data_IF_265064500649
#
_entry.id   IF_265064500649
#
_cell.length_a   1.000
_cell.length_b   1.000
_cell.length_c   1.000
_cell.angle_alpha   90.00
_cell.angle_beta   90.00
_cell.angle_gamma   90.00
#
_symmetry.space_group_name_H-M   'P 1'
#
loop_
_entity.id
_entity.type
_entity.pdbx_description
1 polymer ?
#
# COMPACT_ATOMS: atom_id res chain seq x y z
N UNK A 1 -16.43 12.27 4.22
CA UNK A 1 -16.89 12.13 2.27
C UNK A 1 -15.92 12.95 1.48
N UNK A 2 -15.54 13.56 1.07
CA UNK A 2 -14.77 14.05 -0.32
C UNK A 2 -13.49 13.37 0.06
N UNK A 3 -12.72 13.86 1.34
CA UNK A 3 -11.38 13.27 1.36
C UNK A 3 -11.10 11.71 1.63
N UNK A 4 -12.21 10.89 2.14
CA UNK A 4 -12.59 9.66 1.94
C UNK A 4 -12.86 9.03 0.30
N UNK A 5 -12.88 9.73 -0.07
CA UNK A 5 -13.49 9.31 -1.66
C UNK A 5 -14.76 8.62 -1.92
N UNK A 6 -15.55 8.88 -1.22
CA UNK A 6 -17.30 8.26 -1.11
C UNK A 6 -17.85 9.10 -1.20
N UNK A 7 -18.72 8.59 -2.37
CA UNK A 7 -19.91 9.50 -2.77
C UNK A 7 -21.17 9.06 -2.06
N UNK A 8 -21.40 7.89 -1.31
CA UNK A 8 -22.71 7.95 -0.62
C UNK A 8 -22.10 7.41 1.20
N UNK A 9 -23.45 8.28 2.14
CA UNK A 9 -22.79 7.95 3.25
C UNK A 9 -24.09 8.45 3.97
N UNK A 10 -24.44 8.45 5.17
CA UNK A 10 -25.23 8.59 6.50
C UNK A 10 -25.22 8.48 7.79
N UNK A 11 -25.99 9.50 8.40
CA UNK A 11 -25.94 9.99 9.92
C UNK A 11 -26.93 8.89 10.42
N UNK A 12 -26.77 8.21 11.50
CA UNK A 12 -28.08 7.76 12.27
C UNK A 12 -28.02 8.49 13.47
N UNK A 13 -29.01 8.67 14.49
CA UNK A 13 -29.22 9.63 15.64
C UNK A 13 -29.98 8.73 16.68
N UNK A 14 -30.06 7.28 15.94
CA UNK A 14 -30.92 6.18 17.15
C UNK A 14 -32.03 6.33 16.23
N UNK A 15 -32.92 7.62 16.04
CA UNK A 15 -34.42 7.39 15.84
C UNK A 15 -35.09 7.90 14.22
N UNK A 16 -33.71 8.23 13.32
CA UNK A 16 -33.28 8.84 12.21
C UNK A 16 -32.47 8.73 11.23
N UNK A 17 -32.29 8.43 10.01
CA UNK A 17 -31.41 8.36 9.36
C UNK A 17 -31.48 9.48 8.39
N UNK A 18 -30.41 9.60 8.08
CA UNK A 18 -29.87 10.99 7.21
C UNK A 18 -29.30 10.11 6.50
N UNK A 19 -29.47 9.73 4.89
CA UNK A 19 -28.83 9.34 3.98
C UNK A 19 -28.01 10.50 3.22
N UNK A 20 -26.65 10.26 2.52
CA UNK A 20 -26.37 11.27 1.75
C UNK A 20 -26.05 11.04 0.44
N UNK A 21 -25.73 11.93 -0.40
CA UNK A 21 -25.18 11.21 -1.51
C UNK A 21 -24.72 12.81 -2.48
N UNK A 22 -23.42 12.54 -2.56
CA UNK A 22 -22.77 13.61 -3.49
C UNK A 22 -22.80 12.74 -4.78
N UNK A 23 -22.93 13.63 -5.95
CA UNK A 23 -23.65 13.73 -7.17
C UNK A 23 -21.85 13.31 -8.08
N UNK A 24 -22.01 12.90 -9.15
CA UNK A 24 -20.90 12.12 -9.93
C UNK A 24 -21.09 13.87 -10.48
N UNK A 25 -21.84 14.26 -11.18
CA UNK A 25 -21.47 15.81 -11.85
C UNK A 25 -21.41 17.03 -11.13
N UNK A 26 -21.35 16.73 -10.12
CA UNK A 26 -21.42 18.22 -9.00
C UNK A 26 -20.75 17.49 -7.54
N UNK A 27 -19.94 17.55 -7.19
CA UNK A 27 -19.10 17.46 -5.69
C UNK A 27 -19.32 18.38 -4.55
N UNK A 28 -19.64 19.72 -5.16
CA UNK A 28 -20.07 20.40 -4.39
C UNK A 28 -21.62 20.57 -3.76
N UNK A 29 -22.53 19.43 -4.16
CA UNK A 29 -23.81 19.51 -4.12
C UNK A 29 -23.95 18.02 -3.19
N UNK A 30 -24.53 18.02 -1.91
CA UNK A 30 -24.79 16.77 -1.12
C UNK A 30 -26.76 16.57 -0.68
N UNK A 31 -26.78 15.52 -1.73
CA UNK A 31 -28.21 15.37 -2.07
C UNK A 31 -28.66 14.46 -0.25
N UNK A 32 -29.71 14.72 -0.06
CA UNK A 32 -29.87 14.10 1.51
C UNK A 32 -31.21 13.19 1.42
N UNK A 33 -31.63 12.35 1.98
CA UNK A 33 -32.94 11.97 2.41
C UNK A 33 -32.80 11.08 3.58
N UNK A 34 -33.91 11.94 4.30
CA UNK A 34 -34.17 11.58 5.97
C UNK A 34 -34.84 10.41 6.39
N UNK A 35 -35.22 9.52 7.01
CA UNK A 35 -35.97 8.57 7.09
C UNK A 35 -36.13 8.24 8.39
N UNK A 36 -37.10 8.11 9.19
CA UNK A 36 -37.50 8.03 10.40
C UNK A 36 -38.32 6.58 10.29
N UNK A 37 -37.79 5.38 10.80
CA UNK A 37 -38.41 4.31 10.60
C UNK A 37 -39.57 3.99 11.19
N UNK A 38 -39.65 4.56 12.46
CA UNK A 38 -40.95 4.58 13.04
C UNK A 38 -42.13 5.44 12.97
N UNK A 39 -41.79 5.72 12.03
CA UNK A 39 -43.07 6.67 11.37
C UNK A 39 -43.44 6.57 9.55
N UNK A 40 -42.53 5.86 9.08
CA UNK A 40 -42.29 5.54 8.09
C UNK A 40 -42.96 4.19 7.82
N UNK A 41 -42.80 3.04 8.20
CA UNK A 41 -43.66 2.03 8.66
C UNK A 41 -44.86 1.74 8.82
N UNK A 42 -45.57 1.62 7.78
CA UNK A 42 -47.54 1.38 8.28
C UNK A 42 -47.35 0.23 8.03
N UNK A 43 -48.30 -0.29 9.28
CA UNK A 43 -49.04 -1.81 9.11
C UNK A 43 -49.43 -2.46 7.77
N UNK A 44 -50.41 -1.29 6.82
CA UNK A 44 -50.76 -1.83 5.63
C UNK A 44 -49.85 -2.12 4.46
N UNK A 45 -49.08 -1.68 4.59
CA UNK A 45 -48.11 -1.53 3.07
C UNK A 45 -47.31 -2.34 2.69
N UNK A 46 -47.46 -2.65 1.42
CA UNK A 46 -47.18 -4.28 1.14
C UNK A 46 -45.43 -3.79 0.79
N UNK A 47 -44.84 -2.40 0.97
CA UNK A 47 -43.71 -2.63 0.70
C UNK A 47 -43.15 -2.36 2.85
N UNK A 48 -43.67 -2.31 3.40
CA UNK A 48 -43.17 -2.35 4.63
C UNK A 48 -42.18 -2.97 5.12
N UNK A 49 -41.54 -3.88 5.08
CA UNK A 49 -40.39 -3.97 5.00
C UNK A 49 -39.14 -3.36 4.28
N UNK A 50 -39.31 -2.72 3.00
CA UNK A 50 -38.14 -1.86 2.56
C UNK A 50 -38.21 -0.48 3.47
N UNK A 51 -39.03 -0.11 4.03
CA UNK A 51 -39.27 0.92 4.82
C UNK A 51 -38.58 0.96 6.69
N UNK A 52 -38.50 -0.06 6.72
CA UNK A 52 -37.71 -0.23 8.38
C UNK A 52 -36.28 -0.22 8.05
N UNK A 53 -35.67 0.46 9.01
CA UNK A 53 -34.38 0.84 9.34
C UNK A 53 -33.08 -0.18 8.52
N UNK A 54 -33.51 -1.54 8.61
CA UNK A 54 -32.85 -2.43 7.79
C UNK A 54 -33.18 -2.52 7.01
N UNK A 55 -34.00 -2.06 5.93
CA UNK A 55 -34.19 -2.20 4.70
C UNK A 55 -33.61 -1.80 4.12
N UNK A 56 -33.89 -0.04 4.67
CA UNK A 56 -33.01 1.01 4.30
C UNK A 56 -31.86 1.40 4.22
N UNK A 57 -31.55 1.03 5.16
CA UNK A 57 -29.70 0.73 4.91
C UNK A 57 -29.00 -0.68 4.77
N UNK A 58 -29.83 -1.49 4.53
CA UNK A 58 -29.37 -2.48 3.50
C UNK A 58 -29.50 -1.98 2.02
N UNK A 59 -30.61 -1.46 1.73
CA UNK A 59 -30.39 -1.15 -0.12
C UNK A 59 -29.60 0.14 -0.32
N UNK A 60 -29.63 1.09 1.17
CA UNK A 60 -28.26 2.15 0.88
C UNK A 60 -27.12 1.39 0.47
N UNK A 61 -26.80 0.57 1.23
CA UNK A 61 -25.13 0.07 1.14
C UNK A 61 -25.31 -1.02 -0.09
N UNK A 62 -25.98 -1.69 -0.59
CA UNK A 62 -25.95 -2.05 -2.09
C UNK A 62 -25.83 -1.57 -2.86
N UNK A 63 -26.51 -0.08 -2.72
CA UNK A 63 -26.63 1.14 -3.60
C UNK A 63 -24.92 1.53 -3.60
N UNK A 64 -24.64 1.65 -2.29
CA UNK A 64 -23.48 2.56 -2.50
C UNK A 64 -22.10 1.32 -3.05
N UNK A 65 -22.46 0.13 -2.79
CA UNK A 65 -21.48 -1.02 -3.37
C UNK A 65 -21.83 -0.98 -4.33
N UNK A 66 -23.19 -0.90 -5.60
CA UNK A 66 -22.81 -0.99 -6.75
C UNK A 66 -22.38 0.18 -7.97
N UNK A 67 -22.60 1.34 -6.68
CA UNK A 67 -22.19 2.74 -7.76
C UNK A 67 -20.11 2.47 -8.02
N UNK A 68 -20.33 3.38 -9.05
CA UNK A 68 -18.70 3.16 -9.84
C UNK A 68 -18.42 4.33 -9.01
N UNK A 69 -16.77 3.44 -8.37
CA UNK A 69 -15.77 4.18 -7.60
C UNK A 69 -15.07 6.14 -8.29
N UNK A 70 -15.35 7.09 -7.67
CA UNK A 70 -14.89 8.52 -7.83
C UNK A 70 -14.41 8.60 -8.88
N UNK A 71 -14.22 9.30 -10.13
CA UNK A 71 -13.33 9.13 -11.24
C UNK A 71 -12.11 9.93 -10.72
N UNK A 72 -10.56 10.16 -10.87
CA UNK A 72 -9.65 11.06 -10.51
C UNK A 72 -10.14 12.22 -11.33
N UNK A 73 -11.12 12.52 -12.30
CA UNK A 73 -11.61 13.86 -12.70
C UNK A 73 -12.69 14.68 -11.87
N UNK A 74 -13.33 13.53 -11.15
CA UNK A 74 -14.52 14.17 -10.07
C UNK A 74 -13.85 14.60 -8.67
N UNK A 75 -12.11 14.08 -8.46
CA UNK A 75 -11.88 14.43 -7.76
C UNK A 75 -10.85 15.70 -7.70
N UNK A 76 -10.07 15.80 -8.77
CA UNK A 76 -10.08 17.02 -9.48
C UNK A 76 -11.23 18.19 -9.17
N UNK A 77 -12.21 18.25 -9.76
CA UNK A 77 -13.48 19.02 -9.71
C UNK A 77 -13.75 19.33 -7.92
N UNK A 78 -13.58 18.41 -6.97
CA UNK A 78 -14.05 18.44 -5.87
C UNK A 78 -12.90 19.42 -5.30
N UNK A 79 -11.42 19.06 -5.32
CA UNK A 79 -10.60 19.91 -5.52
C UNK A 79 -10.08 21.20 -5.33
N UNK A 80 -10.48 21.54 -6.52
CA UNK A 80 -10.80 23.02 -7.56
C UNK A 80 -11.80 23.73 -6.94
N UNK A 81 -12.65 23.05 -6.46
CA UNK A 81 -14.36 23.84 -6.20
C UNK A 81 -14.69 24.12 -4.75
N UNK A 82 -13.87 22.84 -4.18
CA UNK A 82 -14.20 23.09 -2.52
C UNK A 82 -13.48 24.07 -2.02
N UNK A 83 -14.00 24.65 -0.89
CA UNK A 83 -13.32 25.52 -0.45
C UNK A 83 -12.98 24.55 1.07
N UNK A 84 -11.69 25.22 1.46
CA UNK A 84 -11.36 24.34 3.01
C UNK A 84 -12.26 24.94 4.03
N UNK A 85 -12.78 24.07 4.86
CA UNK A 85 -13.83 24.78 5.87
C UNK A 85 -12.91 25.37 6.94
N UNK A 86 -12.77 26.19 6.78
CA UNK A 86 -11.98 27.05 8.04
C UNK A 86 -11.89 27.45 9.61
N UNK A 87 -13.25 25.97 9.64
CA UNK A 87 -13.42 26.25 11.07
C UNK A 87 -13.63 25.20 11.56
N UNK A 88 -12.39 24.73 12.42
CA UNK A 88 -11.99 23.26 13.09
C UNK A 88 -13.68 23.14 14.03
N UNK A 89 -14.22 22.28 14.39
CA UNK A 89 -15.07 21.74 15.32
C UNK A 89 -14.75 22.44 16.74
N UNK A 90 -13.85 22.20 17.05
CA UNK A 90 -12.40 22.63 18.00
C UNK A 90 -12.26 23.84 18.23
N UNK A 91 -12.48 24.81 17.18
CA UNK A 91 -12.58 25.90 17.36
C UNK A 91 -13.50 26.50 17.84
N UNK A 92 -15.03 26.24 17.01
CA UNK A 92 -16.60 26.84 17.30
C UNK A 92 -16.94 26.42 18.88
N UNK A 93 -15.85 25.13 18.96
CA UNK A 93 -15.88 24.87 20.75
C UNK A 93 -15.50 25.55 21.79
N UNK A 94 -14.18 26.29 21.23
CA UNK A 94 -13.52 26.74 21.90
C UNK A 94 -14.14 28.76 22.26
N UNK A 95 -15.09 28.56 20.99
CA UNK A 95 -15.27 30.01 21.53
C UNK A 95 -16.84 29.60 21.86
N UNK A 96 -16.85 28.98 22.20
CA UNK A 96 -18.24 28.72 23.72
C UNK A 96 -17.97 28.61 24.76
N UNK A 97 -18.55 29.66 25.33
CA UNK A 97 -17.70 30.11 27.10
C UNK A 97 -18.01 28.32 27.63
N UNK A 98 -17.29 28.09 28.27
CA UNK A 98 -16.97 26.49 29.02
C UNK A 98 -18.52 26.64 30.09
N UNK A 99 -19.11 27.60 30.89
CA UNK A 99 -20.71 27.41 31.34
C UNK A 99 -21.84 27.08 30.59
N UNK A 100 -21.40 27.47 29.30
CA UNK A 100 -22.93 26.95 28.19
C UNK A 100 -22.20 25.51 27.53
N UNK A 101 -21.43 25.05 27.83
CA UNK A 101 -20.56 23.57 27.15
C UNK A 101 -21.11 22.87 28.41
N UNK A 102 -20.77 22.95 29.75
CA UNK A 102 -21.40 22.30 30.94
C UNK A 102 -22.29 22.51 31.49
N UNK A 103 -23.64 23.08 30.80
CA UNK A 103 -25.08 23.42 30.81
C UNK A 103 -25.75 21.84 30.62
N UNK A 104 -26.51 21.55 32.07
CA UNK A 104 -26.63 20.50 31.75
C UNK A 104 -28.45 20.69 30.80
N UNK A 105 -28.09 19.56 30.00
CA UNK A 105 -29.26 19.39 28.98
C UNK A 105 -30.67 19.26 29.49
N UNK A 106 -30.99 20.08 29.07
CA UNK A 106 -33.36 19.82 29.56
C UNK A 106 -33.65 18.83 28.91
N UNK A 107 -32.46 17.88 28.33
CA UNK A 107 -32.81 16.75 27.64
C UNK A 107 -33.39 15.37 28.87
N UNK A 108 -34.00 14.85 28.63
CA UNK A 108 -34.71 13.26 29.05
C UNK A 108 -33.38 12.22 28.67
N UNK A 109 -32.90 12.70 27.47
CA UNK A 109 -32.33 11.50 27.15
C UNK A 109 -31.23 11.30 27.53
N UNK A 110 -30.33 10.54 28.64
CA UNK A 110 -28.93 10.27 29.41
C UNK A 110 -28.71 10.03 28.18
N UNK A 111 -27.74 10.27 27.52
CA UNK A 111 -26.65 9.30 26.46
C UNK A 111 -25.77 8.49 27.72
N UNK A 112 -26.35 7.36 26.98
CA UNK A 112 -25.63 5.99 27.22
C UNK A 112 -23.97 6.05 28.04
N UNK A 113 -23.35 6.61 29.31
CA UNK A 113 -21.89 7.69 29.42
C UNK A 113 -21.44 7.14 28.15
N UNK A 114 -21.05 8.10 27.71
CA UNK A 114 -20.05 8.24 26.67
C UNK A 114 -18.54 8.31 27.93
N UNK A 115 -18.59 7.40 27.90
CA UNK A 115 -16.68 7.50 28.24
C UNK A 115 -16.09 7.52 27.25
N UNK A 116 -15.37 9.01 27.35
CA UNK A 116 -13.79 9.01 26.66
C UNK A 116 -13.47 8.18 27.59
N UNK A 117 -13.30 6.41 27.61
CA UNK A 117 -11.97 6.23 27.29
C UNK A 117 -11.49 6.90 26.65
N UNK A 118 -10.06 6.93 26.67
CA UNK A 118 -9.18 7.22 25.60
C UNK A 118 -9.27 5.73 25.70
N UNK A 119 -9.88 5.37 24.75
CA UNK A 119 -9.08 4.12 23.45
C UNK A 119 -8.34 4.84 23.27
N UNK A 120 -6.64 4.49 23.84
CA UNK A 120 -5.54 4.96 23.57
C UNK A 120 -5.99 3.74 22.19
N UNK A 121 -6.34 3.92 20.95
CA UNK A 121 -5.97 3.53 20.00
C UNK A 121 -4.50 2.53 19.82
N UNK A 122 -4.38 1.98 20.52
CA UNK A 122 -3.34 1.19 20.44
C UNK A 122 -3.08 0.49 18.82
N UNK A 123 -2.67 1.88 18.41
CA UNK A 123 -2.13 1.85 16.96
C UNK A 123 -0.58 1.42 18.31
N UNK A 124 0.04 0.10 17.84
CA UNK A 124 1.07 -0.37 18.52
C UNK A 124 2.15 0.42 17.71
N UNK A 125 2.46 1.94 18.48
CA UNK A 125 3.74 2.85 18.04
C UNK A 125 3.89 3.04 19.79
N UNK A 126 4.48 2.73 20.97
CA UNK A 126 5.14 2.75 21.64
C UNK A 126 5.25 1.69 22.95
N UNK A 127 5.96 0.47 21.98
CA UNK A 127 6.25 -0.79 23.38
C UNK A 127 7.86 -0.34 23.57
N UNK A 128 7.67 1.20 24.84
CA UNK A 128 8.83 1.39 25.80
C UNK A 128 9.44 -0.27 26.10
N UNK A 129 10.32 -0.37 25.90
CA UNK A 129 10.88 -2.13 26.26
C UNK A 129 11.07 -1.28 28.28
N UNK A 130 10.85 -2.04 28.96
CA UNK A 130 11.51 -2.26 30.65
C UNK A 130 11.99 -3.74 30.87
N UNK A 131 13.19 -4.25 30.88
CA UNK A 131 13.56 -5.40 31.09
C UNK A 131 13.36 -5.75 32.34
N UNK A 132 13.18 -7.32 32.24
CA UNK A 132 12.30 -7.85 33.39
C UNK A 132 11.11 -8.41 33.68
N UNK A 133 10.65 -9.29 32.98
CA UNK A 133 9.74 -10.24 33.71
C UNK A 133 9.58 -11.74 33.05
N UNK A 134 9.93 -13.00 33.10
CA UNK A 134 9.58 -14.20 32.87
C UNK A 134 8.27 -14.27 32.49
N UNK A 135 8.27 -15.04 31.49
CA UNK A 135 7.00 -16.06 31.36
C UNK A 135 6.27 -17.37 32.57
N UNK A 136 5.65 -17.17 32.26
CA UNK A 136 5.21 -18.79 32.40
C UNK A 136 4.39 -19.53 31.81
N UNK A 137 4.08 -20.47 31.50
CA UNK A 137 3.27 -21.48 30.35
C UNK A 137 1.80 -21.64 31.23
N UNK A 138 0.88 -21.47 29.97
CA UNK A 138 -0.58 -22.81 30.24
C UNK A 138 -1.58 -21.98 30.44
N UNK A 139 -2.28 -22.42 29.76
CA UNK A 139 -3.69 -22.60 29.85
C UNK A 139 -4.89 -22.15 30.70
N UNK A 140 -5.87 -21.76 30.22
CA UNK A 140 -7.32 -22.18 30.22
C UNK A 140 -8.54 -21.14 29.82
N UNK A 141 -8.97 -21.12 28.97
CA UNK A 141 -10.46 -21.49 28.41
C UNK A 141 -11.66 -20.91 29.60
N UNK A 142 -12.23 -19.77 28.49
CA UNK A 142 -13.89 -19.46 28.35
C UNK A 142 -14.27 -18.50 29.10
N UNK A 143 -14.82 -17.42 28.71
CA UNK A 143 -15.79 -16.49 29.17
C UNK A 143 -16.27 -15.29 28.01
N UNK A 144 -16.89 -15.55 27.09
CA UNK A 144 -17.99 -14.83 26.77
C UNK A 144 -17.59 -13.10 26.39
N UNK A 145 -17.99 -12.58 25.13
CA UNK A 145 -18.03 -11.40 24.37
C UNK A 145 -18.60 -11.22 23.18
N UNK A 146 -19.62 -11.46 22.52
CA UNK A 146 -20.15 -11.17 21.20
C UNK A 146 -19.17 -9.97 19.99
N UNK A 147 -18.94 -11.55 19.35
CA UNK A 147 -17.82 -11.23 17.75
C UNK A 147 -19.32 -11.22 16.97
N UNK A 148 -19.18 -9.86 16.49
CA UNK A 148 -19.87 -9.16 15.02
C UNK A 148 -18.75 -8.78 14.29
N UNK A 149 -18.00 -10.27 13.50
CA UNK A 149 -16.86 -10.29 12.29
C UNK A 149 -17.17 -9.67 11.23
N UNK A 150 -16.20 -8.31 11.49
CA UNK A 150 -15.38 -7.52 10.25
C UNK A 150 -14.56 -8.37 9.16
N UNK A 151 -15.45 -9.41 8.89
CA UNK A 151 -14.71 -9.80 7.23
C UNK A 151 -14.42 -8.67 6.34
N UNK A 152 -13.22 -8.30 5.98
CA UNK A 152 -12.51 -7.58 5.06
C UNK A 152 -12.62 -8.74 3.75
N UNK A 153 -12.76 -8.50 3.03
CA UNK A 153 -12.63 -9.30 1.53
C UNK A 153 -11.62 -9.55 1.61
N UNK A 154 -11.59 -10.76 1.34
CA UNK A 154 -10.28 -11.57 0.86
C UNK A 154 -9.88 -11.39 -0.80
N UNK A 155 -8.67 -11.64 -1.26
CA UNK A 155 -8.23 -11.04 -2.48
C UNK A 155 -8.90 -12.39 -3.99
N UNK A 156 -9.36 -13.27 -3.50
CA UNK A 156 -9.98 -14.01 -3.95
C UNK A 156 -11.45 -13.84 -5.00
N UNK A 157 -11.61 -12.06 -4.51
CA UNK A 157 -13.05 -11.51 -5.60
C UNK A 157 -12.60 -11.22 -7.09
N UNK A 158 -12.00 -11.33 -7.51
CA UNK A 158 -11.52 -11.10 -8.98
C UNK A 158 -11.77 -12.04 -10.03
N UNK A 159 -12.31 -12.97 -9.59
CA UNK A 159 -12.44 -13.97 -10.92
C UNK A 159 -13.38 -15.26 -10.51
N UNK A 160 -15.13 -14.23 -10.68
CA UNK A 160 -15.84 -14.65 -10.80
C UNK A 160 -16.82 -13.90 -11.86
N UNK A 161 -16.28 -14.19 -13.36
CA UNK A 161 -16.85 -14.13 -14.51
C UNK A 161 -18.45 -14.23 -14.26
N UNK A 162 -19.05 -13.54 -14.67
CA UNK A 162 -20.76 -13.61 -15.27
C UNK A 162 -21.04 -14.61 -15.68
N UNK A 163 -21.67 -15.25 -15.11
CA UNK A 163 -22.60 -17.34 -15.38
C UNK A 163 -23.42 -16.30 -15.48
N UNK A 164 -24.64 -16.02 -17.09
CA UNK A 164 -25.55 -15.99 -17.06
C UNK A 164 -26.64 -17.08 -16.71
N UNK A 165 -27.66 -17.21 -16.29
CA UNK A 165 -28.61 -18.15 -15.37
C UNK A 165 -29.52 -17.81 -16.93
N UNK A 166 -29.23 -18.45 -18.28
CA UNK A 166 -30.33 -18.89 -19.08
C UNK A 166 -31.05 -20.30 -18.62
N UNK A 167 -32.41 -20.30 -18.33
CA UNK A 167 -33.37 -21.20 -17.89
C UNK A 167 -34.11 -21.70 -19.17
N UNK A 168 -33.87 -22.98 -19.88
CA UNK A 168 -34.67 -23.59 -20.94
C UNK A 168 -34.79 -23.94 -21.92
N UNK A 169 -34.28 -24.62 -22.96
CA UNK A 169 -35.18 -25.41 -23.76
C UNK A 169 -34.23 -26.67 -24.25
N UNK A 170 -34.80 -27.92 -24.17
CA UNK A 170 -34.98 -29.24 -24.75
C UNK A 170 -34.68 -29.20 -26.09
N UNK A 171 -33.58 -30.41 -26.85
CA UNK A 171 -33.32 -31.38 -27.53
C UNK A 171 -32.43 -32.06 -27.99
N UNK A 172 -32.29 -33.05 -27.89
CA UNK A 172 -31.72 -34.29 -28.56
C UNK A 172 -30.47 -34.02 -28.95
N UNK A 173 -29.13 -34.67 -28.88
CA UNK A 173 -28.14 -35.81 -29.27
C UNK A 173 -28.30 -36.16 -30.53
N UNK A 174 -28.00 -36.02 -31.56
CA UNK A 174 -27.31 -37.00 -32.69
C UNK A 174 -26.19 -36.59 -33.43
N UNK A 175 -25.33 -37.88 -33.82
CA UNK A 175 -23.77 -37.29 -34.08
C UNK A 175 -23.57 -36.91 -35.78
N UNK A 176 -22.47 -36.83 -35.83
CA UNK A 176 -21.86 -36.68 -37.40
C UNK A 176 -20.96 -35.47 -38.42
N UNK A 177 -20.05 -35.49 -38.14
CA UNK A 177 -19.02 -35.71 -39.27
C UNK A 177 -18.99 -34.14 -40.13
N UNK A 178 -17.47 -34.18 -40.34
CA UNK A 178 -17.31 -33.91 -41.77
C UNK A 178 -16.77 -31.63 -41.91
N UNK A 179 -15.92 -31.15 -42.01
CA UNK A 179 -15.08 -30.73 -43.24
C UNK A 179 -15.14 -29.44 -43.99
N UNK A 180 -14.54 -28.78 -43.92
CA UNK A 180 -13.97 -28.01 -45.10
C UNK A 180 -13.92 -26.38 -45.11
N UNK A 181 -13.31 -25.41 -44.54
CA UNK A 181 -12.17 -24.45 -45.22
C UNK A 181 -12.89 -23.28 -45.54
N UNK A 182 -11.99 -21.94 -44.88
CA UNK A 182 -11.67 -20.94 -45.21
C UNK A 182 -13.38 -19.57 -45.50
N UNK A 183 -13.35 -18.53 -44.64
CA UNK A 183 -13.33 -17.74 -44.90
C UNK A 183 -12.54 -16.43 -44.06
N UNK A 184 -11.89 -15.44 -44.31
CA UNK A 184 -11.50 -14.37 -43.79
C UNK A 184 -12.87 -13.54 -43.84
N UNK A 185 -13.27 -12.98 -42.29
CA UNK A 185 -14.51 -12.05 -42.10
C UNK A 185 -13.25 -11.11 -40.96
N UNK A 186 -13.07 -9.72 -41.44
CA UNK A 186 -12.19 -8.88 -40.88
C UNK A 186 -14.40 -8.18 -40.07
N UNK A 187 -13.81 -8.61 -38.69
CA UNK A 187 -14.55 -8.28 -37.37
C UNK A 187 -13.66 -7.16 -36.61
N UNK A 188 -14.38 -6.12 -37.07
CA UNK A 188 -13.35 -4.81 -35.82
C UNK A 188 -14.24 -5.45 -34.35
N UNK A 189 -13.37 -5.91 -33.51
CA UNK A 189 -13.67 -6.24 -32.07
C UNK A 189 -13.05 -4.99 -31.30
N UNK A 190 -14.39 -3.80 -31.24
CA UNK A 190 -14.32 -3.17 -30.56
C UNK A 190 -15.47 -3.68 -29.69
N UNK A 191 -15.22 -3.34 -28.18
CA UNK A 191 -16.11 -3.48 -27.13
C UNK A 191 -15.65 -5.50 -26.35
N UNK A 192 -14.66 -4.98 -25.66
CA UNK A 192 -15.04 -5.97 -24.22
C UNK A 192 -13.26 -5.98 -23.44
N UNK A 193 -12.86 -4.43 -23.51
CA UNK A 193 -11.45 -4.25 -22.86
C UNK A 193 -12.21 -3.80 -21.14
N UNK A 194 -13.03 -4.78 -20.64
CA UNK A 194 -12.67 -4.62 -19.07
C UNK A 194 -11.67 -5.20 -18.43
N UNK A 195 -10.82 -4.63 -18.55
CA UNK A 195 -9.45 -4.39 -17.44
C UNK A 195 -9.12 -6.07 -17.39
N UNK A 196 -8.50 -7.18 -18.39
CA UNK A 196 -7.62 -8.20 -17.75
C UNK A 196 -6.72 -7.71 -17.38
N UNK A 197 -6.77 -7.83 -16.05
CA UNK A 197 -5.79 -6.97 -15.54
C UNK A 197 -4.15 -8.23 -15.37
N UNK A 198 -3.32 -7.44 -16.56
CA UNK A 198 -2.27 -8.15 -16.75
C UNK A 198 -1.78 -9.12 -15.57
N UNK A 199 -0.88 -10.31 -15.44
CA UNK A 199 -0.58 -10.42 -14.66
C UNK A 199 0.89 -9.84 -14.17
N UNK A 200 1.58 -9.93 -13.37
CA UNK A 200 2.67 -9.19 -13.31
C UNK A 200 4.19 -9.94 -13.13
N UNK A 201 5.04 -8.96 -13.81
CA UNK A 201 6.72 -9.56 -14.00
C UNK A 201 6.90 -10.22 -13.45
N UNK A 202 7.72 -11.39 -13.16
CA UNK A 202 8.26 -11.93 -12.45
C UNK A 202 9.74 -11.00 -11.72
N UNK A 203 9.86 -11.41 -10.85
CA UNK A 203 11.38 -10.46 -9.95
C UNK A 203 12.62 -11.05 -10.74
N UNK A 204 12.85 -12.10 -11.14
CA UNK A 204 14.01 -12.20 -12.15
C UNK A 204 13.92 -11.44 -13.54
N UNK A 205 12.90 -11.32 -14.17
CA UNK A 205 12.06 -10.42 -15.09
C UNK A 205 12.97 -8.52 -14.84
N UNK A 206 12.10 -8.50 -13.78
CA UNK A 206 12.72 -6.90 -13.34
C UNK A 206 13.71 -6.71 -12.56
N UNK A 207 14.26 -7.65 -12.53
CA UNK A 207 16.14 -7.85 -11.94
C UNK A 207 16.48 -7.35 -13.20
N UNK A 208 16.46 -8.20 -14.50
CA UNK A 208 16.93 -8.07 -15.57
C UNK A 208 16.77 -7.12 -16.51
N UNK A 209 16.09 -6.02 -16.42
CA UNK A 209 15.72 -4.67 -16.35
C UNK A 209 16.96 -3.80 -15.73
N UNK A 210 17.33 -4.21 -14.53
CA UNK A 210 18.62 -2.90 -14.22
C UNK A 210 19.97 -3.88 -14.53
N UNK A 211 20.12 -5.04 -14.95
CA UNK A 211 21.20 -5.38 -15.19
C UNK A 211 21.12 -5.53 -17.14
N UNK A 212 20.27 -5.29 -17.68
CA UNK A 212 20.02 -5.84 -19.20
C UNK A 212 20.32 -6.79 -19.84
N UNK A 213 19.90 -8.10 -18.81
CA UNK A 213 20.44 -9.23 -18.52
C UNK A 213 19.10 -9.89 -20.00
N UNK A 214 19.08 -11.14 -20.20
CA UNK A 214 18.31 -11.94 -21.20
C UNK A 214 16.73 -11.93 -21.06
N UNK A 215 15.57 -11.50 -21.53
CA UNK A 215 14.43 -11.89 -21.33
C UNK A 215 14.13 -13.32 -20.44
N UNK A 216 13.71 -13.32 -19.41
CA UNK A 216 12.97 -14.40 -18.65
C UNK A 216 11.61 -15.25 -19.30
N UNK A 217 12.17 -16.25 -19.50
CA UNK A 217 11.18 -17.09 -20.35
C UNK A 217 9.86 -17.31 -19.37
N UNK A 218 10.17 -17.62 -18.22
CA UNK A 218 8.61 -17.39 -17.05
C UNK A 218 8.61 -16.56 -17.18
N UNK A 219 8.75 -15.29 -17.55
CA UNK A 219 7.70 -14.09 -17.26
C UNK A 219 5.86 -14.31 -17.95
N UNK A 220 5.19 -14.38 -17.37
CA UNK A 220 4.14 -14.35 -18.31
C UNK A 220 3.98 -13.50 -19.17
N UNK A 221 4.95 -12.31 -19.30
CA UNK A 221 4.53 -11.00 -20.30
C UNK A 221 5.86 -10.92 -21.33
N UNK A 222 6.75 -11.75 -21.04
CA UNK A 222 7.89 -12.14 -22.03
C UNK A 222 7.82 -11.41 -23.31
N UNK A 223 7.07 -12.48 -24.08
CA UNK A 223 6.68 -12.02 -25.54
C UNK A 223 6.26 -10.83 -25.59
N UNK A 224 5.45 -9.71 -24.93
CA UNK A 224 5.39 -7.94 -25.06
C UNK A 224 7.00 -7.18 -25.08
N UNK A 225 7.46 -7.62 -23.98
CA UNK A 225 8.76 -6.99 -23.81
C UNK A 225 9.97 -6.55 -25.08
N UNK A 226 9.54 -7.40 -26.08
CA UNK A 226 10.12 -7.38 -27.41
C UNK A 226 11.73 -7.58 -27.40
N UNK A 227 12.68 -8.15 -28.17
CA UNK A 227 13.62 -8.22 -28.49
C UNK A 227 14.23 -9.70 -27.81
N UNK A 228 15.37 -9.90 -27.95
CA UNK A 228 15.78 -11.04 -26.86
C UNK A 228 16.72 -10.72 -25.10
N UNK A 229 16.96 -9.61 -25.05
CA UNK A 229 17.05 -8.77 -23.93
C UNK A 229 16.39 -7.79 -22.92
N UNK A 230 16.47 -7.38 -22.25
CA UNK A 230 15.87 -5.97 -21.36
C UNK A 230 16.43 -4.96 -22.44
N UNK A 231 16.01 -3.99 -23.10
CA UNK A 231 16.02 -2.93 -24.09
C UNK A 231 16.21 -1.35 -23.14
N UNK A 232 15.87 -1.58 -22.10
CA UNK A 232 15.21 -0.03 -21.06
C UNK A 232 16.11 -0.54 -20.00
N UNK A 233 16.61 0.51 -19.88
CA UNK A 233 16.97 0.53 -17.85
C UNK A 233 16.19 1.10 -16.73
N UNK A 234 16.45 0.71 -15.66
CA UNK A 234 15.33 1.25 -14.82
C UNK A 234 15.12 2.89 -14.82
N UNK A 235 15.79 4.12 -14.94
CA UNK A 235 15.79 5.18 -15.16
C UNK A 235 14.37 5.35 -16.40
N UNK A 236 14.64 5.07 -17.74
CA UNK A 236 13.87 5.02 -19.00
C UNK A 236 12.80 4.31 -18.98
N UNK A 237 12.75 3.13 -18.05
CA UNK A 237 11.24 2.23 -17.46
C UNK A 237 10.38 3.69 -16.49
N UNK A 238 11.20 4.09 -15.36
CA UNK A 238 10.02 5.08 -14.58
C UNK A 238 10.15 6.30 -15.51
N UNK A 239 10.85 7.00 -16.40
CA UNK A 239 10.27 8.18 -17.23
C UNK A 239 9.53 7.72 -18.25
N UNK A 240 8.80 6.66 -18.90
CA UNK A 240 8.08 6.01 -19.60
C UNK A 240 7.21 5.68 -18.76
N UNK A 241 6.39 5.15 -17.62
CA UNK A 241 5.92 4.82 -17.09
C UNK A 241 4.74 6.28 -16.31
N UNK A 242 5.74 7.04 -15.78
CA UNK A 242 5.92 8.25 -15.60
C UNK A 242 5.01 9.29 -16.39
N UNK A 243 5.44 9.48 -17.47
CA UNK A 243 4.94 9.88 -18.89
C UNK A 243 3.15 9.25 -19.44
N UNK A 244 3.09 8.00 -18.90
CA UNK A 244 2.12 7.20 -19.71
C UNK A 244 0.93 7.74 -18.44
N UNK A 245 1.23 7.82 -16.85
CA UNK A 245 0.50 8.26 -15.67
C UNK A 245 0.19 9.77 -16.26
N UNK A 246 0.85 10.56 -16.27
CA UNK A 246 0.90 11.92 -16.96
C UNK A 246 -0.20 11.92 -17.89
N UNK A 247 -0.46 11.19 -19.22
CA UNK A 247 -0.82 11.10 -20.50
C UNK A 247 -2.67 10.90 -20.03
N UNK A 248 -3.01 9.50 -19.15
CA UNK A 248 -3.72 9.18 -18.77
C UNK A 248 -3.60 8.43 -17.49
N UNK A 249 -4.65 8.57 -15.88
CA UNK A 249 -4.13 7.87 -14.98
C UNK A 249 -4.66 6.88 -14.72
N UNK A 250 -5.62 6.31 -15.68
CA UNK A 250 -6.67 4.79 -15.37
C UNK A 250 -6.12 3.53 -16.45
N UNK A 251 -5.15 4.21 -17.88
CA UNK A 251 -4.65 3.10 -18.31
C UNK A 251 -3.48 2.13 -18.20
N UNK A 252 -3.61 1.36 -17.66
CA UNK A 252 -2.48 0.48 -16.85
C UNK A 252 -2.16 1.06 -15.78
N UNK A 253 -2.89 1.91 -15.47
CA UNK A 253 -2.78 1.93 -13.48
C UNK A 253 -3.85 1.60 -13.05
N UNK A 254 -3.97 0.27 -11.44
CA UNK A 254 -5.06 0.14 -11.21
C UNK A 254 -4.68 0.31 -9.28
N UNK A 255 -5.70 0.72 -9.04
CA UNK A 255 -6.02 0.92 -7.64
C UNK A 255 -6.03 -0.40 -6.68
N UNK A 256 -5.21 -0.72 -6.11
CA UNK A 256 -5.10 -2.33 -5.68
C UNK A 256 -6.05 -1.96 -4.28
N UNK A 257 -6.22 -1.04 -3.27
CA UNK A 257 -7.12 -1.10 -2.70
C UNK A 257 -6.42 -1.32 -0.99
N UNK A 258 -4.81 -1.42 -1.29
CA UNK A 258 -4.02 -1.60 -0.30
C UNK A 258 -3.57 -0.45 0.73
N UNK A 259 -3.81 -0.56 1.65
CA UNK A 259 -3.15 0.96 2.46
C UNK A 259 -2.51 0.53 3.66
N UNK A 260 -1.16 0.52 3.57
CA UNK A 260 -0.20 0.86 4.36
C UNK A 260 -0.24 1.58 6.05
N UNK A 261 1.27 1.63 6.28
CA UNK A 261 1.42 2.59 7.59
C UNK A 261 1.98 3.68 6.73
N UNK A 262 2.49 3.64 5.14
CA UNK A 262 3.07 4.66 4.68
C UNK A 262 2.94 4.98 3.11
N UNK A 263 1.93 4.09 2.48
CA UNK A 263 1.36 4.02 1.10
C UNK A 263 0.18 3.20 1.11
N UNK A 264 -0.02 3.72 -0.14
CA UNK A 264 -1.27 2.94 -1.22
C UNK A 264 -0.19 2.39 -2.29
N UNK A 265 -1.20 0.71 -2.74
CA UNK A 265 -0.49 0.42 -3.24
C UNK A 265 -2.03 0.39 -4.96
N UNK A 266 -0.23 0.56 -5.92
CA UNK A 266 -1.42 0.78 -7.10
C UNK A 266 -0.49 -0.03 -8.05
N UNK A 267 -1.16 -1.20 -8.78
CA UNK A 267 -0.94 -2.48 -9.86
C UNK A 267 -0.67 -1.01 -11.16
N UNK A 268 0.64 -1.50 -11.86
CA UNK A 268 1.09 -0.27 -13.15
C UNK A 268 1.94 -1.72 -14.25
N UNK A 269 1.08 -1.21 -15.48
CA UNK A 269 1.36 -1.52 -16.73
C UNK A 269 2.25 -0.43 -17.60
N UNK A 270 3.54 -0.91 -17.66
CA UNK A 270 3.93 -0.14 -19.21
C UNK A 270 3.62 -0.50 -20.30
N UNK A 271 2.25 0.07 -20.65
CA UNK A 271 1.62 -0.86 -22.16
C UNK A 271 2.19 -0.50 -23.15
N UNK A 272 3.54 0.06 -23.50
CA UNK A 272 4.27 -0.17 -24.75
C UNK A 272 4.94 -1.89 -24.27
N UNK A 273 5.35 -2.28 -23.86
CA UNK A 273 5.93 -3.22 -23.63
C UNK A 273 5.76 -4.24 -22.53
N UNK A 274 4.39 -4.16 -22.26
CA UNK A 274 3.80 -5.39 -21.60
C UNK A 274 4.42 -5.25 -20.00
N UNK A 275 5.33 -4.63 -19.45
CA UNK A 275 5.97 -4.88 -18.10
C UNK A 275 5.27 -4.61 -16.83
N UNK A 276 4.80 -4.98 -15.98
CA UNK A 276 3.97 -5.01 -14.81
C UNK A 276 4.47 -4.87 -13.95
N UNK A 277 4.20 -4.14 -12.90
CA UNK A 277 4.75 -3.80 -11.37
C UNK A 277 4.06 -3.36 -10.29
N UNK A 278 4.35 -3.47 -9.13
CA UNK A 278 4.04 -2.49 -8.33
C UNK A 278 4.70 -1.27 -8.07
N UNK A 279 3.54 0.01 -7.61
CA UNK A 279 3.94 1.06 -7.28
C UNK A 279 3.15 1.02 -5.51
N UNK A 280 3.94 1.41 -4.80
CA UNK A 280 3.68 2.19 -3.57
C UNK A 280 3.95 3.59 -3.38
N UNK A 281 2.66 4.77 -3.77
CA UNK A 281 1.95 5.88 -3.57
C UNK A 281 2.49 6.02 -1.76
N UNK A 282 2.69 7.24 -2.10
CA UNK A 282 2.18 8.09 -0.65
C UNK A 282 2.33 9.43 -1.15
N UNK A 283 1.18 10.66 0.27
CA UNK A 283 0.78 11.76 0.60
C UNK A 283 2.30 12.33 1.19
N UNK A 284 1.43 13.84 1.14
CA UNK A 284 3.17 14.95 0.96
C UNK A 284 3.99 14.64 2.37
N UNK A 285 2.58 14.03 3.48
CA UNK A 285 2.82 14.21 4.94
C UNK A 285 3.94 12.88 5.55
N UNK A 286 3.75 12.15 4.28
CA UNK A 286 4.67 10.85 4.71
C UNK A 286 5.77 10.18 3.42
N UNK A 287 5.57 11.49 2.88
CA UNK A 287 6.77 11.75 1.37
C UNK A 287 8.15 11.12 2.28
N UNK A 288 8.73 11.84 3.34
CA UNK A 288 9.86 11.48 3.98
C UNK A 288 10.39 9.77 4.13
N UNK A 289 9.13 9.28 4.52
CA UNK A 289 9.41 7.75 4.89
C UNK A 289 9.44 6.90 3.42
N UNK A 290 8.73 7.51 2.46
CA UNK A 290 9.03 6.92 1.12
C UNK A 290 10.46 6.64 0.43
N UNK A 291 11.25 7.84 0.49
CA UNK A 291 12.01 8.85 0.01
C UNK A 291 13.47 7.91 0.85
N UNK A 292 12.97 7.80 2.27
CA UNK A 292 14.20 6.78 3.31
C UNK A 292 13.97 5.35 2.58
N UNK A 293 12.61 4.71 2.48
CA UNK A 293 12.68 3.46 1.75
C UNK A 293 13.33 2.91 0.76
N UNK A 294 13.16 4.30 0.03
CA UNK A 294 13.79 4.09 -1.60
C UNK A 294 15.53 4.07 -1.31
N UNK A 295 15.50 5.07 -0.56
CA UNK A 295 17.53 5.25 0.06
C UNK A 295 17.89 3.46 0.37
N UNK A 296 17.71 3.22 1.51
CA UNK A 296 17.80 1.86 2.18
C UNK A 296 17.37 1.09 0.86
N UNK A 297 16.34 0.81 -0.12
CA UNK A 297 16.85 0.05 -1.39
C UNK A 297 17.87 0.18 -2.36
N UNK A 298 17.99 1.57 -1.76
CA UNK A 298 19.83 1.35 -2.84
C UNK A 298 20.98 1.01 -2.19
N UNK A 299 20.80 1.37 -1.09
CA UNK A 299 22.11 1.15 0.02
C UNK A 299 22.41 -0.51 -0.25
N UNK A 300 21.08 -1.49 -0.35
CA UNK A 300 21.11 -2.62 -0.25
C UNK A 300 20.71 -3.15 -1.51
N UNK A 301 21.49 -2.76 -2.42
CA UNK A 301 21.35 -2.86 -3.88
C UNK A 301 21.49 -4.61 -4.31
N UNK A 302 22.55 -5.65 -3.45
CA UNK A 302 23.20 -6.75 -3.24
C UNK A 302 21.94 -7.81 -3.01
N UNK A 303 20.70 -7.27 -2.10
CA UNK A 303 19.92 -8.13 -2.14
C UNK A 303 18.73 -8.21 -2.77
N UNK A 304 18.54 -6.91 -3.80
CA UNK A 304 17.24 -6.83 -4.48
C UNK A 304 17.49 -7.67 -5.34
N UNK A 305 15.92 -8.63 -5.51
CA UNK A 305 15.71 -9.43 -6.67
C UNK A 305 16.18 -10.76 -5.81
N UNK A 306 16.40 -10.82 -4.09
CA UNK A 306 16.87 -12.07 -3.36
C UNK A 306 16.02 -11.65 -1.95
N UNK A 307 16.93 -11.15 -1.04
CA UNK A 307 15.83 -11.23 0.27
C UNK A 307 14.69 -9.60 0.38
N UNK A 308 14.85 -8.69 -1.02
CA UNK A 308 14.07 -8.12 -0.73
C UNK A 308 13.31 -7.63 -2.02
N UNK A 309 12.56 -7.16 -2.44
CA UNK A 309 11.72 -6.64 -3.72
C UNK A 309 13.17 -5.63 -4.58
N UNK A 310 12.67 -5.61 -5.94
CA UNK A 310 13.30 -4.35 -6.68
C UNK A 310 12.61 -3.48 -7.03
N UNK A 311 13.75 -2.47 -6.67
CA UNK A 311 13.45 -0.79 -6.50
C UNK A 311 14.00 -0.68 -8.23
N UNK A 312 12.97 -0.32 -8.94
CA UNK A 312 13.34 -0.05 -10.02
C UNK A 312 13.93 2.07 -10.14
N UNK A 313 13.26 2.62 -9.04
CA UNK A 313 13.68 3.75 -9.05
C UNK A 313 11.60 4.71 -8.38
N UNK A 314 11.99 5.75 -8.55
CA UNK A 314 10.91 7.04 -7.60
C UNK A 314 11.14 7.62 -8.66
N UNK A 315 9.79 8.65 -8.58
CA UNK A 315 9.01 9.70 -9.16
C UNK A 315 8.38 10.64 -8.56
N UNK A 316 8.51 11.63 -8.64
CA UNK A 316 6.44 12.36 -8.25
C UNK A 316 6.20 13.05 -9.59
N UNK A 317 4.77 12.50 -9.25
CA UNK A 317 3.28 12.61 -10.31
C UNK A 317 3.50 13.89 -10.72
N UNK A 318 3.39 14.43 -11.90
CA UNK A 318 3.64 15.40 -12.40
C UNK A 318 1.84 15.85 -13.05
N UNK A 319 1.17 14.88 -12.52
CA UNK A 319 -0.43 15.14 -12.11
C UNK A 319 -0.95 14.69 -11.00
N UNK A 320 -2.16 15.21 -10.85
CA UNK A 320 -3.05 15.01 -9.83
C UNK A 320 -3.30 13.55 -9.42
N UNK A 321 -2.83 13.00 -8.89
CA UNK A 321 -3.37 11.50 -8.91
C UNK A 321 -3.83 11.33 -7.31
N UNK A 322 -5.13 10.57 -7.25
CA UNK A 322 -6.03 10.79 -6.01
C UNK A 322 -6.47 9.37 -6.05
N UNK A 323 -5.87 9.16 -4.66
CA UNK A 323 -6.07 7.80 -3.87
C UNK A 323 -7.19 7.88 -2.72
N UNK A 324 -8.19 7.35 -2.31
CA UNK A 324 -9.38 7.66 -1.72
C UNK A 324 -9.05 8.66 -0.69
N UNK A 325 -9.25 9.66 -2.01
CA UNK A 325 -9.46 11.39 -2.00
C UNK A 325 -8.31 11.69 -1.44
N UNK A 326 -6.85 10.77 -1.41
CA UNK A 326 -5.89 11.61 -0.76
C UNK A 326 -5.16 11.72 -2.06
N UNK A 327 -4.06 12.67 -1.89
CA UNK A 327 -3.17 13.66 -3.11
C UNK A 327 -1.77 12.86 -3.05
N UNK A 328 -1.28 12.22 -3.84
CA UNK A 328 -0.08 11.08 -4.12
C UNK A 328 0.73 12.52 -4.46
N UNK A 329 2.01 11.87 -3.28
CA UNK A 329 2.91 13.34 -3.52
C UNK A 329 4.33 12.66 -4.25
N UNK A 330 4.57 11.31 -4.04
CA UNK A 330 5.26 10.53 -4.25
C UNK A 330 5.34 8.90 -4.16
N UNK A 331 5.84 8.55 -6.04
CA UNK A 331 5.98 7.27 -5.91
C UNK A 331 6.74 6.18 -6.06
N UNK A 332 7.42 5.14 -5.62
CA UNK A 332 8.56 4.17 -5.93
C UNK A 332 7.53 2.91 -6.29
N UNK A 333 8.84 2.70 -7.87
CA UNK A 333 8.47 1.28 -8.12
C UNK A 333 8.89 0.14 -7.88
N UNK A 334 8.58 -0.85 -7.26
CA UNK A 334 8.63 -1.97 -7.00
C UNK A 334 8.33 -3.56 -7.98
N UNK A 335 9.34 -4.71 -8.14
CA UNK A 335 8.97 -5.88 -8.48
C UNK A 335 7.78 -6.27 -7.29
N UNK A 336 6.65 -7.06 -8.23
CA UNK A 336 5.96 -7.82 -7.63
C UNK A 336 6.70 -9.03 -6.67
N UNK A 337 6.56 -9.27 -5.75
CA UNK A 337 7.34 -10.70 -4.76
C UNK A 337 6.88 -11.26 -3.95
N UNK A 338 5.22 -11.59 -4.14
CA UNK A 338 4.35 -12.47 -3.96
C UNK A 338 3.17 -12.07 -3.07
N UNK A 339 2.53 -13.28 -2.23
CA UNK A 339 1.46 -13.00 -1.18
C UNK A 339 1.97 -13.10 0.06
N UNK A 340 1.35 -12.37 0.49
CA UNK A 340 2.30 -11.46 2.03
C UNK A 340 1.59 -12.98 3.20
N UNK A 341 2.94 -12.92 3.76
CA UNK A 341 2.54 -14.27 4.71
C UNK A 341 1.56 -14.38 5.77
N UNK A 342 1.25 -13.46 6.41
CA UNK A 342 0.00 -13.00 7.01
C UNK A 342 -1.16 -14.02 6.48
N UNK A 343 -1.48 -14.14 5.19
CA UNK A 343 -2.72 -14.61 4.67
C UNK A 343 -2.17 -16.19 3.92
N UNK A 344 -0.89 -16.35 4.63
CA UNK A 344 -0.27 -18.28 4.11
C UNK A 344 -0.01 -19.06 5.27
N UNK A 345 0.86 -18.38 6.29
CA UNK A 345 1.18 -19.01 7.37
C UNK A 345 0.14 -20.03 8.23
N UNK A 346 0.37 -20.89 8.63
CA UNK A 346 -1.13 -21.78 9.55
C UNK A 346 0.01 -22.35 10.04
N UNK A 347 -0.40 -23.57 11.14
CA UNK A 347 0.03 -24.27 12.14
C UNK A 347 1.13 -25.17 11.13
N UNK A 348 0.32 -25.76 10.62
CA UNK A 348 1.06 -26.49 9.89
C UNK A 348 2.56 -26.03 9.16
N UNK A 349 2.40 -25.39 8.82
CA UNK A 349 3.86 -24.60 7.61
C UNK A 349 4.65 -23.42 8.28
N UNK A 350 4.15 -23.53 9.83
CA UNK A 350 4.63 -22.29 10.31
C UNK A 350 6.21 -22.68 11.33
N UNK A 351 6.60 -23.46 11.20
CA UNK A 351 7.84 -24.01 11.24
C UNK A 351 8.92 -24.01 10.22
N UNK A 352 8.61 -23.97 8.83
CA UNK A 352 9.23 -23.91 7.88
C UNK A 352 9.75 -22.25 7.60
N UNK A 353 8.09 -21.55 7.79
CA UNK A 353 8.27 -20.07 7.65
C UNK A 353 8.60 -18.93 8.44
N UNK A 354 8.90 -19.89 9.54
CA UNK A 354 9.69 -19.19 11.07
C UNK A 354 11.53 -19.52 10.60
N UNK A 355 12.36 -20.64 9.81
CA UNK A 355 13.02 -21.17 9.48
C UNK A 355 13.49 -19.96 8.30
N UNK A 356 13.14 -19.98 6.98
CA UNK A 356 12.68 -18.93 6.22
C UNK A 356 13.12 -17.30 6.05
N UNK A 357 12.52 -17.08 7.67
CA UNK A 357 11.86 -15.79 7.97
C UNK A 357 13.53 -15.54 8.30
N UNK A 358 14.31 -16.45 9.50
CA UNK A 358 15.29 -16.34 10.64
C UNK A 358 16.36 -16.47 9.43
N UNK A 359 16.25 -17.38 8.27
CA UNK A 359 17.54 -17.14 7.13
C UNK A 359 17.62 -15.94 6.50
N UNK A 360 16.24 -14.96 6.03
CA UNK A 360 15.89 -13.94 5.36
C UNK A 360 16.80 -12.94 6.47
N UNK A 361 16.72 -13.20 7.79
CA UNK A 361 16.90 -11.64 8.57
C UNK A 361 18.25 -11.89 9.01
N UNK A 362 18.83 -12.95 8.69
CA UNK A 362 20.49 -13.11 9.12
C UNK A 362 20.63 -12.80 8.06
N UNK A 363 20.44 -12.65 6.73
CA UNK A 363 21.43 -12.02 5.94
C UNK A 363 21.35 -10.45 5.40
N UNK A 364 20.04 -10.00 6.18
CA UNK A 364 19.96 -8.25 5.79
C UNK A 364 21.04 -8.20 7.44
N UNK A 365 21.48 -8.59 8.74
CA UNK A 365 22.18 -8.35 9.40
C UNK A 365 24.03 -8.52 8.79
N UNK A 366 23.73 -9.76 8.03
CA UNK A 366 25.63 -9.60 7.38
C UNK A 366 25.49 -8.77 6.06
N UNK A 367 24.27 -7.88 5.98
CA UNK A 367 24.64 -6.63 5.41
C UNK A 367 24.54 -5.20 6.37
N UNK A 368 24.63 -5.34 7.29
CA UNK A 368 24.65 -4.27 8.92
C UNK A 368 23.34 -3.77 8.92
N UNK A 369 22.08 -4.60 8.34
CA UNK A 369 20.75 -3.90 8.99
C UNK A 369 19.86 -4.92 9.52
N UNK A 370 19.37 -4.10 10.43
CA UNK A 370 18.09 -4.68 11.62
C UNK A 370 16.86 -4.35 10.78
N UNK A 371 16.28 -5.19 10.19
CA UNK A 371 14.92 -4.66 9.81
C UNK A 371 14.29 -4.36 11.61
N UNK A 372 13.07 -3.72 11.43
CA UNK A 372 12.59 -2.72 12.66
C UNK A 372 11.19 -2.70 12.95
N UNK A 373 10.51 -3.72 12.46
CA UNK A 373 9.09 -4.50 11.97
C UNK A 373 9.37 -6.05 11.40
N UNK A 374 9.74 -6.92 11.88
CA UNK A 374 9.84 -7.92 11.62
C UNK A 374 8.54 -9.18 11.44
N UNK A 375 7.41 -8.21 11.74
CA UNK A 375 6.12 -8.86 11.63
C UNK A 375 5.56 -9.82 10.39
N UNK A 376 4.72 -10.56 10.49
CA UNK A 376 4.35 -11.71 9.20
C UNK A 376 4.05 -10.76 7.92
N UNK A 377 3.35 -9.74 8.19
CA UNK A 377 2.91 -8.63 7.30
C UNK A 377 3.61 -7.45 6.42
N UNK A 378 4.92 -7.64 6.92
CA UNK A 378 6.05 -7.18 6.37
C UNK A 378 7.08 -8.15 5.48
N UNK A 379 6.35 -9.90 5.54
CA UNK A 379 7.05 -10.66 4.45
C UNK A 379 6.30 -11.26 2.94
N UNK A 380 6.58 -11.11 2.55
CA UNK A 380 5.88 -12.08 1.36
C UNK A 380 6.80 -13.41 0.49
N UNK A 381 5.92 -14.04 0.15
CA UNK A 381 6.15 -15.30 -0.20
C UNK A 381 5.82 -15.64 -1.88
N UNK A 382 7.08 -15.72 -2.62
CA UNK A 382 7.08 -16.14 -4.29
C UNK A 382 7.20 -17.76 -3.94
N UNK A 383 6.09 -18.07 -4.50
CA UNK A 383 5.92 -19.42 -4.75
C UNK A 383 6.70 -19.71 -6.18
N UNK A 384 6.54 -19.03 -7.21
CA UNK A 384 7.54 -19.67 -7.76
C UNK A 384 8.90 -19.34 -7.85
N UNK A 385 9.84 -18.56 -7.03
CA UNK A 385 11.08 -18.36 -6.52
C UNK A 385 11.27 -19.47 -5.54
N UNK A 386 10.03 -19.69 -4.80
CA UNK A 386 9.98 -20.75 -3.12
C UNK A 386 11.00 -19.65 -2.84
N UNK A 387 10.77 -18.22 -2.54
CA UNK A 387 11.46 -17.49 -1.50
C UNK A 387 11.01 -16.51 -0.75
N UNK A 388 11.26 -16.25 0.70
CA UNK A 388 10.66 -15.29 1.13
C UNK A 388 11.36 -13.70 1.36
N UNK A 389 10.29 -12.68 0.59
CA UNK A 389 10.96 -11.20 0.74
C UNK A 389 10.39 -10.61 1.78
N UNK A 390 11.20 -9.21 2.36
CA UNK A 390 11.54 -8.37 3.28
C UNK A 390 10.54 -7.05 2.72
N UNK A 391 9.81 -6.60 3.16
CA UNK A 391 9.56 -5.21 2.66
C UNK A 391 9.03 -3.95 3.70
N UNK A 392 8.77 -3.01 3.19
CA UNK A 392 8.74 -1.81 4.44
C UNK A 392 9.89 -1.70 4.61
N UNK A 393 10.60 -1.16 4.09
CA UNK A 393 12.26 -0.86 4.59
C UNK A 393 12.18 0.72 5.20
N UNK A 394 11.61 0.57 5.53
CA UNK A 394 11.29 2.56 6.02
C UNK A 394 12.21 3.05 7.18
N UNK A 395 12.09 1.50 8.21
CA UNK A 395 12.48 1.82 9.66
C UNK A 395 13.54 0.49 9.67
N UNK A 396 14.35 0.93 9.06
CA UNK A 396 15.88 0.15 9.01
C UNK A 396 16.76 0.67 10.21
N UNK A 397 17.19 -0.11 10.96
CA UNK A 397 18.83 0.24 12.05
C UNK A 397 19.88 -0.51 11.12
N UNK A 398 20.74 0.41 10.68
CA UNK A 398 22.16 0.27 10.24
C UNK A 398 22.94 0.34 11.51
N UNK A 399 23.46 -1.10 11.39
CA UNK A 399 24.38 -1.38 12.29
C UNK A 399 25.71 -0.72 12.34
N UNK A 400 26.21 -0.30 13.06
CA UNK A 400 27.84 0.69 13.43
C UNK A 400 28.97 -0.49 12.69
N UNK A 401 29.41 -0.26 11.35
CA UNK A 401 30.43 -1.24 11.11
C UNK A 401 31.32 -0.77 12.30
N UNK A 402 32.04 -1.98 13.25
CA UNK A 402 33.52 -2.35 13.74
C UNK A 402 34.09 -1.47 13.15
N UNK A 403 34.87 -0.46 13.80
CA UNK A 403 35.99 0.28 13.04
C UNK A 403 37.14 -1.17 12.64
N UNK A 404 37.37 -0.75 11.88
CA UNK A 404 38.71 -1.86 12.09
C UNK A 404 39.74 -1.23 12.92
N UNK A 405 40.33 -2.00 13.57
CA UNK A 405 41.19 -1.86 14.94
C UNK A 405 42.06 -1.56 13.71
N UNK A 406 42.73 -0.31 13.81
CA UNK A 406 43.54 0.16 13.09
C UNK A 406 44.92 -1.02 13.60
N UNK A 407 46.05 -1.08 12.28
CA UNK A 407 47.20 -2.28 12.88
C UNK A 407 47.47 -1.30 13.91
N UNK A 408 47.99 -1.90 15.35
CA UNK A 408 48.82 -1.73 16.00
C UNK A 408 50.33 -1.42 15.60
N UNK A 409 50.32 -0.52 15.61
CA UNK A 409 52.06 -0.06 15.36
C UNK A 409 52.89 -1.13 16.11
N UNK A 410 53.59 -2.18 15.43
CA UNK A 410 54.36 -2.86 15.75
C UNK A 410 55.19 -1.95 17.06
N UNK A 411 56.09 -2.74 18.11
CA UNK A 411 56.55 -2.59 19.55
C UNK A 411 58.04 -2.03 18.66
N UNK A 412 58.38 -1.11 18.80
CA UNK A 412 59.56 -0.57 18.60
C UNK A 412 60.54 -0.88 20.05
N UNK A 413 60.99 -1.60 20.24
CA UNK A 413 61.83 -2.15 21.07
C UNK A 413 62.97 -1.32 21.10
N UNK A 414 62.98 0.12 22.25
CA UNK A 414 64.28 0.89 22.30
C UNK A 414 65.74 0.20 22.65
N UNK A 415 66.19 0.48 21.69
CA UNK A 415 67.66 -0.64 21.76
C UNK A 415 69.06 1.21 21.87
N UNK A 416 68.87 1.24 23.59
CA UNK A 416 69.86 2.48 23.84
C UNK A 416 71.05 2.42 23.44
N UNK A 417 71.90 3.64 22.29
CA UNK A 417 73.19 4.05 22.02
C UNK A 417 73.24 5.32 22.48
N UNK A 418 74.37 5.41 23.50
CA UNK A 418 74.50 6.48 24.07
C UNK A 418 75.99 7.01 22.76
N UNK A 419 75.65 8.44 22.82
CA UNK A 419 76.31 9.12 21.89
C UNK A 419 76.88 10.38 22.12
N UNK A 420 77.44 10.80 22.65
CA UNK A 420 78.15 12.08 23.07
C UNK A 420 78.10 13.92 22.16
N UNK A 421 77.65 14.24 22.40
CA UNK A 421 77.81 16.49 22.27
C UNK A 421 78.48 16.41 20.87
N UNK A 422 77.14 17.49 20.61
CA UNK A 422 77.61 18.89 20.16
C UNK A 422 76.93 20.05 20.05
N UNK A 423 76.85 20.87 20.68
CA UNK A 423 76.45 21.94 20.55
C UNK A 423 76.81 23.16 19.19
N UNK A 424 76.14 23.70 18.50
CA UNK A 424 75.69 25.10 18.09
C UNK A 424 74.40 25.72 16.83
N UNK A 425 74.05 26.59 17.39
CA UNK A 425 73.32 27.54 16.99
C UNK A 425 72.79 27.47 15.09
N UNK A 426 71.68 27.83 15.79
CA UNK A 426 70.61 28.91 14.98
C UNK A 426 71.04 29.18 13.53
N UNK A 427 70.12 29.23 12.76
CA UNK A 427 69.78 30.58 11.75
C UNK A 427 68.47 30.06 10.65
N UNK A 428 67.41 31.42 11.74
CA UNK A 428 66.43 31.76 10.58
C UNK A 428 66.62 32.41 9.40
N UNK A 429 65.92 32.31 8.63
CA UNK A 429 65.32 33.08 7.40
C UNK A 429 64.65 32.27 6.18
N UNK A 430 63.19 32.08 6.33
CA UNK A 430 62.26 32.78 5.62
C UNK A 430 62.14 33.14 4.10
N UNK A 431 61.55 32.54 3.07
CA UNK A 431 60.98 33.57 2.35
C UNK A 431 61.85 32.94 0.67
N UNK A 432 60.70 32.52 -0.18
CA UNK A 432 59.85 32.84 -1.01
C UNK A 432 58.92 31.60 -2.14
N UNK A 433 58.06 32.22 -1.69
CA UNK A 433 56.82 31.59 -2.57
C UNK A 433 57.18 32.76 -3.93
N UNK A 434 56.97 31.67 -5.22
CA UNK A 434 56.66 32.17 -6.49
C UNK A 434 55.84 31.28 -7.33
N UNK A 435 54.49 31.42 -7.63
CA UNK A 435 53.51 30.56 -8.59
C UNK A 435 53.73 30.23 -9.59
N UNK A 436 53.75 28.65 -9.91
CA UNK A 436 52.67 28.54 -11.06
C UNK A 436 52.39 26.94 -10.72
#
# INVERSE_FOLDING_TARGET
MIDSGVQYGYICTGEAFVFLHIPEDDPTAVQYFMCIPNQDVQADDELRLHRTAIGQVLAFTLQALAAEAPSQEWHDAAHDKLKTWEVEYLDVLRKIPETLRKDPRASNYRPSHWKLEPKTHNTRSRARCKPDMSTPKHSSTEGSGSDEESHSPSIAAAARSRSSRGRGNNRQSTKESESTRAGQDNKQTSREDRQSTRPYCTIACIRGIVNREPLDKECPNWKLHGGQRHSMGPQEFTRRLHRQLVRNRNHGFEQLHVCGRTGYLVKATLLSHGYTVVIKATTMGKQHRLQAEANNYRHLRSLQGNQIPVCLGTFTPRVSYWYYGELMAQMMILSWSGKRLQHVINDENSRFFHQERDKALTVLRSHGVVHGDSEWRNMLWDDLGVRLFIIDLEEVKWLKRPRALEPTSGNIRHGHRVGVGESRKKLLSSSTAVCS
#
